data_IF_175943173914
#
_entry.id   IF_175943173914
#
_cell.length_a   1.000
_cell.length_b   1.000
_cell.length_c   1.000
_cell.angle_alpha   90.00
_cell.angle_beta   90.00
_cell.angle_gamma   90.00
#
_symmetry.space_group_name_H-M   'P 1'
#
loop_
_entity.id
_entity.type
_entity.pdbx_description
1 polymer ?
#
# COMPACT_ATOMS: atom_id res chain seq x y z
N UNK A 1 2.98 0.07 -20.98
CA UNK A 1 1.87 0.04 -20.17
C UNK A 1 2.88 1.16 -18.97
N UNK A 2 2.33 1.51 -17.99
CA UNK A 2 3.19 2.21 -16.83
C UNK A 2 2.97 2.08 -15.40
N UNK A 3 4.23 2.19 -14.88
CA UNK A 3 4.43 1.61 -13.51
C UNK A 3 4.93 3.56 -12.76
N UNK A 4 4.10 2.82 -11.02
CA UNK A 4 4.66 4.00 -9.92
C UNK A 4 5.89 3.02 -9.56
N UNK A 5 6.80 4.18 -8.69
CA UNK A 5 7.77 3.07 -7.88
C UNK A 5 8.29 4.55 -7.33
N UNK A 6 8.36 3.97 -5.70
CA UNK A 6 8.69 4.38 -4.89
C UNK A 6 9.90 3.85 -3.91
N UNK A 7 11.15 4.42 -3.38
CA UNK A 7 12.11 4.06 -3.04
C UNK A 7 12.11 4.63 -1.77
N UNK A 8 12.34 4.27 -0.66
CA UNK A 8 12.46 5.31 0.83
C UNK A 8 12.51 3.92 2.25
N UNK A 9 13.27 4.86 2.78
CA UNK A 9 13.77 4.43 3.79
C UNK A 9 12.84 4.34 5.31
N UNK A 10 12.49 3.59 6.16
CA UNK A 10 11.54 3.87 7.38
C UNK A 10 12.47 3.37 8.67
N UNK A 11 12.58 3.77 9.55
CA UNK A 11 13.16 3.66 10.54
C UNK A 11 12.89 2.81 11.59
N UNK A 12 12.74 1.57 11.22
CA UNK A 12 12.24 0.39 12.00
C UNK A 12 12.01 -0.73 11.44
N UNK A 13 12.50 -1.88 11.95
CA UNK A 13 12.13 -3.29 11.32
C UNK A 13 11.37 -3.50 10.15
N UNK A 14 11.92 -4.89 9.44
CA UNK A 14 11.37 -5.13 8.30
C UNK A 14 9.73 -5.71 9.25
N UNK A 15 9.70 -6.27 9.96
CA UNK A 15 8.33 -6.94 10.78
C UNK A 15 7.18 -6.15 10.80
N UNK A 16 7.60 -5.05 11.34
CA UNK A 16 6.86 -3.64 11.68
C UNK A 16 6.19 -3.04 10.53
N UNK A 17 7.05 -3.10 9.51
CA UNK A 17 6.81 -2.46 7.81
C UNK A 17 5.89 -3.23 7.48
N UNK A 18 6.21 -4.90 7.34
CA UNK A 18 5.24 -6.15 6.62
C UNK A 18 4.16 -5.49 7.36
N UNK A 19 4.31 -5.98 8.59
CA UNK A 19 2.27 -5.58 9.18
C UNK A 19 2.00 -4.80 8.67
N UNK A 20 2.28 -3.42 8.48
CA UNK A 20 1.19 -2.11 7.80
C UNK A 20 1.14 -2.22 6.24
N UNK A 21 1.86 -2.91 5.82
CA UNK A 21 1.72 -2.88 4.31
C UNK A 21 1.05 -3.75 3.86
N UNK A 22 1.05 -5.20 4.97
CA UNK A 22 0.93 -6.80 3.95
C UNK A 22 -0.47 -6.93 4.79
N UNK A 23 -1.11 -6.59 6.08
CA UNK A 23 -2.50 -6.53 6.82
C UNK A 23 -3.54 -6.02 6.77
N UNK A 24 -4.72 -6.80 6.50
CA UNK A 24 -5.60 -5.28 6.63
C UNK A 24 -5.57 -4.98 7.77
N UNK A 25 -5.62 -5.05 8.86
CA UNK A 25 -5.22 -4.03 10.08
C UNK A 25 -4.43 -2.75 9.59
N UNK A 26 -2.83 -3.25 9.08
CA UNK A 26 -1.93 -2.25 9.16
C UNK A 26 -2.33 -1.33 7.55
N UNK A 27 -2.69 -2.07 6.78
CA UNK A 27 -3.49 -1.16 6.04
C UNK A 27 -4.35 0.15 6.18
N UNK A 28 -5.10 0.04 7.31
CA UNK A 28 -6.22 0.97 7.91
C UNK A 28 -5.53 2.37 8.24
N UNK A 29 -4.03 2.18 8.62
CA UNK A 29 -3.54 3.09 9.28
C UNK A 29 -2.75 4.41 8.36
N UNK A 30 -2.87 4.04 7.10
CA UNK A 30 -2.20 5.12 6.14
C UNK A 30 -3.20 4.91 4.85
N UNK A 31 -3.84 3.92 4.47
CA UNK A 31 -4.14 3.81 3.11
C UNK A 31 -5.92 4.03 3.07
N UNK A 32 -6.61 2.38 3.36
CA UNK A 32 -7.59 2.82 3.29
C UNK A 32 -8.52 2.88 4.83
N UNK A 33 -9.81 3.25 4.49
CA UNK A 33 -10.61 3.66 5.44
C UNK A 33 -10.85 2.38 6.39
N UNK A 34 -11.48 1.05 6.03
CA UNK A 34 -11.47 -0.50 6.29
C UNK A 34 -10.92 -1.14 5.50
N UNK A 35 -10.40 -1.99 5.68
CA UNK A 35 -9.83 -3.24 5.37
C UNK A 35 -10.01 -4.45 5.96
N UNK A 36 -10.46 -5.92 5.03
CA UNK A 36 -10.68 -7.41 5.43
C UNK A 36 -10.21 -8.21 4.89
N UNK A 37 -9.47 -9.31 5.32
CA UNK A 37 -9.28 -10.28 4.62
C UNK A 37 -8.15 -11.22 5.35
N UNK A 38 -7.88 -12.43 4.90
CA UNK A 38 -6.89 -12.87 5.75
C UNK A 38 -5.32 -13.09 4.96
N UNK A 39 -4.54 -12.58 6.20
CA UNK A 39 -3.30 -11.85 5.21
C UNK A 39 -2.52 -13.47 4.90
N UNK A 40 -3.01 -13.82 3.63
CA UNK A 40 -2.11 -15.10 2.74
C UNK A 40 -1.91 -14.85 1.34
N UNK A 41 -0.92 -16.03 1.31
CA UNK A 41 -1.27 -16.07 -0.11
C UNK A 41 -2.88 -16.72 -1.47
N UNK A 42 -3.10 -16.43 -1.90
CA UNK A 42 -4.23 -16.44 -2.73
C UNK A 42 -5.47 -16.12 -2.25
N UNK A 43 -5.22 -15.17 -1.04
CA UNK A 43 -7.00 -14.49 -0.20
C UNK A 43 -6.91 -13.05 -1.14
N UNK A 44 -8.17 -13.42 -0.87
CA UNK A 44 -9.68 -11.62 -0.92
C UNK A 44 -9.32 -10.77 0.28
N UNK A 45 -8.84 -9.49 -0.54
CA UNK A 45 -8.55 -8.59 0.60
C UNK A 45 -10.03 -7.14 0.26
N UNK A 46 -10.75 -7.18 1.07
CA UNK A 46 -11.55 -5.99 0.73
C UNK A 46 -11.08 -4.36 0.92
N UNK A 47 -11.25 -3.45 0.00
CA UNK A 47 -10.28 -2.76 0.74
C UNK A 47 -11.98 -1.25 0.36
N UNK A 48 -11.95 -0.75 1.38
CA UNK A 48 -12.94 0.76 1.43
C UNK A 48 -12.30 1.78 1.75
N UNK A 49 -12.75 2.79 0.44
CA UNK A 49 -12.48 4.44 0.75
C UNK A 49 -13.63 5.23 0.95
N UNK A 50 -14.62 4.94 1.83
CA UNK A 50 -15.51 5.33 1.96
C UNK A 50 -17.27 5.28 1.70
N UNK A 51 -18.15 5.33 1.64
CA UNK A 51 -19.37 4.56 1.30
C UNK A 51 -19.45 4.03 -0.10
N UNK A 52 -18.36 4.75 -1.23
CA UNK A 52 -19.09 4.61 -2.09
C UNK A 52 -17.75 3.67 -2.95
N UNK A 53 -16.93 3.36 -2.39
CA UNK A 53 -15.68 2.53 -2.80
C UNK A 53 -15.68 1.50 -2.21
N UNK A 54 -16.28 0.62 -2.44
CA UNK A 54 -15.66 -1.11 -2.05
C UNK A 54 -15.27 -1.68 -3.14
N UNK A 55 -13.47 -2.02 -3.27
CA UNK A 55 -12.96 -2.54 -3.86
C UNK A 55 -12.50 -3.62 -3.32
N UNK A 56 -12.29 -4.73 -4.54
CA UNK A 56 -11.44 -6.10 -3.72
C UNK A 56 -10.00 -6.13 -4.48
N UNK A 57 -9.28 -7.00 -3.55
CA UNK A 57 -7.86 -7.22 -4.57
C UNK A 57 -7.53 -8.85 -4.16
N UNK A 58 -6.66 -9.59 -4.85
CA UNK A 58 -6.15 -10.94 -4.92
C UNK A 58 -5.08 -10.69 -3.84
N UNK A 59 -4.36 -11.14 -3.54
CA UNK A 59 -2.92 -11.87 -2.63
C UNK A 59 -2.05 -12.54 -3.55
N UNK A 60 -1.06 -11.72 -4.01
CA UNK A 60 -0.42 -12.50 -5.29
C UNK A 60 1.03 -13.28 -4.67
N UNK A 61 1.36 -12.44 -4.03
CA UNK A 61 2.56 -12.94 -3.28
C UNK A 61 2.45 -12.53 -1.54
N UNK A 62 2.87 -13.25 -0.88
CA UNK A 62 2.94 -12.99 0.49
C UNK A 62 4.06 -13.77 0.94
N UNK A 63 5.19 -13.07 1.04
CA UNK A 63 6.44 -13.64 2.15
C UNK A 63 6.76 -12.91 3.37
N UNK A 64 6.75 -13.15 4.24
CA UNK A 64 6.79 -12.54 5.61
C UNK A 64 8.36 -11.62 5.73
N UNK A 65 8.00 -10.26 6.09
CA UNK A 65 8.96 -9.49 6.41
C UNK A 65 10.01 -9.03 4.57
N UNK A 66 9.41 -9.73 3.52
CA UNK A 66 10.29 -9.85 2.71
C UNK A 66 9.44 -9.37 1.29
N UNK A 67 8.18 -9.47 0.64
CA UNK A 67 7.54 -8.79 0.05
C UNK A 67 6.03 -9.19 0.10
N UNK A 68 5.22 -8.33 -0.26
CA UNK A 68 3.63 -8.41 -0.68
C UNK A 68 3.17 -7.84 -1.60
N UNK A 69 1.81 -8.22 -2.45
CA UNK A 69 1.36 -8.02 -3.92
C UNK A 69 -0.05 -8.11 -3.72
N UNK A 70 -0.70 -7.13 -3.81
CA UNK A 70 -2.16 -7.36 -4.50
C UNK A 70 -2.41 -6.77 -5.59
N UNK A 71 -3.12 -7.85 -6.50
CA UNK A 71 -4.29 -8.21 -7.88
C UNK A 71 -5.16 -7.48 -7.84
N UNK A 72 -5.58 -6.32 -8.36
CA UNK A 72 -7.03 -5.50 -8.07
C UNK A 72 -7.63 -6.22 -9.02
N UNK A 73 -8.47 -6.72 -8.25
CA UNK A 73 -9.79 -7.43 -9.24
C UNK A 73 -11.41 -6.94 -9.39
N UNK A 74 -11.52 -5.62 -7.97
CA UNK A 74 -12.53 -4.89 -8.46
C UNK A 74 -12.37 -3.64 -8.06
N UNK A 75 -11.80 -2.55 -9.04
CA UNK A 75 -11.57 -1.22 -9.09
C UNK A 75 -11.94 -0.68 -9.83
N UNK A 76 -11.78 0.94 -9.77
CA UNK A 76 -11.78 1.89 -10.67
C UNK A 76 -10.92 1.43 -12.15
N UNK A 77 -11.60 1.30 -13.34
CA UNK A 77 -11.16 0.39 -14.49
C UNK A 77 -9.84 0.87 -14.62
N UNK A 78 -9.02 2.09 -14.34
CA UNK A 78 -7.64 2.59 -14.22
C UNK A 78 -6.59 1.15 -13.78
N UNK A 79 -7.34 0.96 -12.96
CA UNK A 79 -6.57 -0.18 -11.65
C UNK A 79 -7.03 -1.50 -11.65
N UNK A 80 -7.90 -1.97 -12.03
CA UNK A 80 -8.10 -3.43 -12.74
C UNK A 80 -7.22 -4.08 -13.68
N UNK A 81 -6.80 -5.07 -12.73
CA UNK A 81 -5.83 -6.25 -12.96
C UNK A 81 -4.08 -5.25 -12.85
N UNK A 82 -4.22 -4.21 -12.00
CA UNK A 82 -2.78 -3.65 -11.88
C UNK A 82 -2.63 -4.34 -10.46
N UNK A 83 -1.10 -4.31 -10.31
CA UNK A 83 -0.64 -4.87 -9.26
C UNK A 83 -0.11 -3.76 -7.98
N UNK A 84 -0.28 -3.82 -6.90
CA UNK A 84 0.17 -3.11 -6.01
C UNK A 84 0.87 -4.29 -4.85
N UNK A 85 2.13 -3.61 -4.74
CA UNK A 85 3.24 -4.29 -3.83
C UNK A 85 4.20 -3.68 -3.03
N UNK A 86 4.86 -4.42 -2.57
CA UNK A 86 6.30 -4.09 -1.61
C UNK A 86 7.00 -4.64 -1.89
N UNK A 87 8.61 -4.74 -2.03
CA UNK A 87 9.81 -5.61 -1.51
C UNK A 87 10.33 -5.15 -0.57
N UNK A 88 10.84 -5.56 0.84
CA UNK A 88 11.75 -5.14 1.67
C UNK A 88 12.73 -5.66 2.23
N UNK A 89 13.65 -4.81 2.53
CA UNK A 89 15.53 -4.94 2.71
C UNK A 89 15.82 -4.66 3.87
N UNK A 90 16.05 -5.12 5.07
CA UNK A 90 16.91 -4.56 6.04
C UNK A 90 17.81 -3.77 5.76
N UNK A 91 17.55 -2.35 6.19
CA UNK A 91 19.00 -1.32 6.53
C UNK A 91 19.53 -1.13 7.82
N UNK A 92 20.27 -1.83 7.73
CA UNK A 92 21.16 -1.56 9.46
C UNK A 92 20.04 -2.42 10.27
N UNK A 93 20.70 -2.02 11.70
CA UNK A 93 19.71 -2.54 12.80
C UNK A 93 18.20 -2.48 12.99
N UNK A 94 17.63 -1.10 12.74
CA UNK A 94 17.05 -0.47 12.88
C UNK A 94 16.30 -0.07 11.97
N UNK A 95 16.49 -0.30 10.97
CA UNK A 95 15.93 0.56 9.35
C UNK A 95 15.14 -0.69 8.27
N UNK A 96 14.02 -0.33 7.88
CA UNK A 96 13.65 -1.04 5.83
C UNK A 96 13.78 -0.11 4.91
N UNK A 97 14.30 -0.88 3.70
CA UNK A 97 14.35 0.12 2.86
C UNK A 97 13.40 -0.49 2.15
N UNK A 98 12.15 0.19 1.88
CA UNK A 98 11.24 -0.02 0.84
C UNK A 98 11.00 0.18 -0.68
N UNK A 99 10.95 -0.86 -1.14
CA UNK A 99 10.08 -1.11 -2.86
C UNK A 99 9.16 -0.93 -2.37
N UNK A 100 8.24 0.28 -2.99
CA UNK A 100 7.25 0.18 -3.64
C UNK A 100 6.72 0.04 -4.95
N UNK A 101 5.32 -0.21 -5.60
CA UNK A 101 5.38 -0.25 -6.71
C UNK A 101 3.50 -0.47 -7.01
N UNK A 102 3.35 0.13 -7.86
CA UNK A 102 1.81 0.16 -8.44
C UNK A 102 1.68 -0.01 -10.07
N UNK A 103 2.09 -1.27 -10.21
CA UNK A 103 2.61 -1.48 -11.90
C UNK A 103 1.05 -1.67 -12.83
N UNK A 104 1.54 -2.08 -14.03
CA UNK A 104 0.39 -2.67 -14.82
C UNK A 104 -0.50 -1.42 -15.68
N UNK A 105 -0.24 -0.34 -15.43
CA UNK A 105 -1.48 0.53 -15.60
C UNK A 105 -1.64 0.47 -17.11
N UNK A 106 -2.62 0.98 -17.70
CA UNK A 106 -2.79 1.07 -19.25
C UNK A 106 -2.15 1.64 -20.28
N UNK A 107 -1.88 3.69 -18.91
CA UNK A 107 -0.80 4.47 -19.70
C UNK A 107 -0.97 5.46 -18.47
N UNK A 108 -0.01 6.31 -19.08
CA UNK A 108 0.46 7.52 -18.06
C UNK A 108 0.08 8.84 -18.22
N UNK A 109 -1.43 8.73 -18.18
CA UNK A 109 -2.69 9.34 -18.15
C UNK A 109 -2.66 10.44 -16.51
N UNK A 110 -3.35 10.89 -16.84
CA UNK A 110 -3.67 11.54 -15.54
C UNK A 110 -3.95 11.98 -14.33
N UNK A 111 -5.06 10.33 -14.37
CA UNK A 111 -4.92 9.40 -13.49
C UNK A 111 -4.25 8.86 -12.72
N UNK A 112 -3.03 8.10 -13.48
CA UNK A 112 -1.51 7.63 -13.11
C UNK A 112 -0.60 8.95 -12.31
N UNK A 113 -1.05 10.17 -13.13
CA UNK A 113 -0.27 11.04 -12.35
C UNK A 113 -0.68 11.68 -10.75
N UNK A 114 -2.04 11.65 -10.52
CA UNK A 114 -2.51 12.02 -9.70
C UNK A 114 -2.38 10.88 -8.61
N UNK A 115 -2.40 9.83 -8.88
CA UNK A 115 -2.15 8.42 -8.06
C UNK A 115 -0.92 8.52 -7.59
N UNK A 116 0.45 8.94 -8.39
CA UNK A 116 1.65 8.86 -8.32
C UNK A 116 1.40 9.55 -6.81
N UNK A 117 0.89 10.87 -7.22
CA UNK A 117 1.08 12.11 -6.14
C UNK A 117 0.80 11.61 -4.58
N UNK A 118 -0.61 10.87 -5.18
CA UNK A 118 -1.13 10.19 -3.62
C UNK A 118 -0.54 9.38 -3.05
N UNK A 119 0.32 8.48 -3.88
CA UNK A 119 0.99 7.22 -3.48
C UNK A 119 1.91 7.83 -2.82
N UNK A 120 2.81 8.73 -3.23
CA UNK A 120 3.66 9.48 -2.12
C UNK A 120 3.13 9.85 -1.04
N UNK A 121 2.11 10.27 -0.70
CA UNK A 121 1.41 10.85 0.10
C UNK A 121 1.13 10.01 1.24
N UNK A 122 0.46 9.11 0.66
CA UNK A 122 0.40 7.66 1.69
C UNK A 122 1.12 7.08 2.37
N UNK A 123 2.29 6.90 1.47
CA UNK A 123 3.80 6.23 2.15
C UNK A 123 4.41 7.13 3.15
N UNK A 124 4.08 8.91 3.00
CA UNK A 124 4.36 8.95 3.93
C UNK A 124 3.83 9.30 5.18
N UNK A 125 2.23 9.08 4.98
CA UNK A 125 1.68 8.86 6.52
C UNK A 125 1.93 7.38 7.15
N UNK A 126 2.40 6.41 6.28
CA UNK A 126 2.52 5.32 6.95
C UNK A 126 3.98 5.47 7.72
N UNK A 127 4.99 6.21 7.21
CA UNK A 127 6.34 5.87 7.52
C UNK A 127 6.02 7.08 8.74
N UNK A 128 5.10 8.03 8.60
CA UNK A 128 5.05 8.70 10.25
C UNK A 128 4.90 7.63 11.13
N UNK A 129 3.71 7.41 10.59
CA UNK A 129 2.75 6.11 11.51
C UNK A 129 3.91 4.78 12.37
N UNK A 130 4.58 4.72 11.85
CA UNK A 130 5.59 4.01 11.79
C UNK A 130 6.60 4.20 12.88
N UNK A 131 7.41 5.40 12.22
CA UNK A 131 8.46 6.04 12.96
C UNK A 131 8.26 7.05 14.69
N UNK A 132 6.89 7.42 14.21
CA UNK A 132 6.46 8.91 15.59
C UNK A 132 5.22 8.32 16.08
N UNK A 133 4.60 7.08 15.39
CA UNK A 133 2.99 6.49 16.12
C UNK A 133 1.78 7.56 15.79
N UNK A 134 2.02 8.59 14.60
CA UNK A 134 1.06 9.69 14.50
C UNK A 134 0.59 8.98 13.61
N UNK A 135 -0.98 9.38 14.00
CA UNK A 135 -2.17 8.97 13.02
C UNK A 135 -3.00 9.96 12.48
N UNK A 136 -3.34 10.21 11.40
CA UNK A 136 -4.17 10.85 10.16
C UNK A 136 -5.49 10.29 10.32
N UNK A 137 -6.52 11.27 10.44
CA UNK A 137 -7.57 10.72 10.59
C UNK A 137 -7.69 10.54 8.87
N UNK A 138 -8.83 9.76 8.44
CA UNK A 138 -8.90 9.43 7.03
C UNK A 138 -9.57 10.02 6.40
N UNK A 139 -10.61 11.04 6.86
CA UNK A 139 -10.52 12.05 6.42
C UNK A 139 -10.12 13.29 5.97
N UNK A 140 -8.61 13.43 6.61
CA UNK A 140 -7.66 14.18 6.53
C UNK A 140 -6.60 14.10 5.60
N UNK A 141 -6.48 12.57 5.36
CA UNK A 141 -5.54 11.61 4.84
C UNK A 141 -4.93 12.96 3.37
N UNK A 142 -5.44 13.12 2.69
CA UNK A 142 -5.73 13.75 1.51
C UNK A 142 -5.04 15.63 1.21
N UNK A 143 -4.67 15.58 2.80
CA UNK A 143 -4.71 17.10 3.03
C UNK A 143 -3.48 17.13 4.25
N UNK A 144 -2.83 15.92 4.45
CA UNK A 144 -1.48 15.90 4.73
C UNK A 144 -0.45 15.88 4.10
#
# INVERSE_FOLDING_TARGET
MADIIHEFTVRTGPPRVFHAMATPQGLTHWWTQSSMGMPQQGAEYQLHFGPDYAWRARVTRYEPDVAFELEMTQAHPDWMGTRIGCELEPEGRESTRVRFYHSGWPSANQHWRVSCYCWAMYLRIMRRYLERGESVPYEQRLDA
#
